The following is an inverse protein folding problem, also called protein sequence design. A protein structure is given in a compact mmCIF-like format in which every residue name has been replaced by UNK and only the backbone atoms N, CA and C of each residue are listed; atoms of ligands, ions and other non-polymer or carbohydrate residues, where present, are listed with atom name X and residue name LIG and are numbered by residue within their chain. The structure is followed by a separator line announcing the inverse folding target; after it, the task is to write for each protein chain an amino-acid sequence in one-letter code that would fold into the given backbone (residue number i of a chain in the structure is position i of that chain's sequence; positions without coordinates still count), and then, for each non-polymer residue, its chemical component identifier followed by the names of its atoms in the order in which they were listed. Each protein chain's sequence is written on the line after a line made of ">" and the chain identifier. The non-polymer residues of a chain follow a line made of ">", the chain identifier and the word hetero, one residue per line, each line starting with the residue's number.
data_IF_018437346316
#
_entry.id   IF_018437346316
#
_cell.length_a   1.000
_cell.length_b   1.000
_cell.length_c   1.000
_cell.angle_alpha   90.00
_cell.angle_beta   90.00
_cell.angle_gamma   90.00
#
_symmetry.space_group_name_H-M   'P 1'
#
loop_
_entity.id
_entity.type
_entity.pdbx_description
1 polymer ?
#
# COMPACT_ATOMS: atom_id res chain seq x y z
N UNK A 1 -6.03 58.49 9.70
CA UNK A 1 -4.35 58.47 9.46
C UNK A 1 -4.24 57.68 10.96
N UNK A 2 -3.68 56.83 11.05
CA UNK A 2 -2.48 56.41 9.97
C UNK A 2 -2.10 55.19 10.43
N UNK A 3 -2.01 53.70 9.14
CA UNK A 3 -2.09 52.58 9.41
C UNK A 3 -0.32 52.24 9.70
N UNK A 4 -0.01 51.15 10.59
CA UNK A 4 1.44 51.08 10.77
C UNK A 4 1.31 49.40 10.57
N UNK A 5 2.23 49.26 9.68
CA UNK A 5 2.87 48.20 8.73
C UNK A 5 4.07 47.63 9.45
N UNK A 6 3.73 46.29 9.65
CA UNK A 6 4.84 45.13 10.47
C UNK A 6 5.39 44.65 9.02
N UNK A 7 6.69 44.89 9.21
CA UNK A 7 7.82 43.95 8.18
C UNK A 7 7.78 43.00 7.71
N UNK A 8 7.89 42.22 6.82
CA UNK A 8 8.12 40.59 6.76
C UNK A 8 9.22 40.57 6.06
N UNK A 9 10.19 40.59 6.97
CA UNK A 9 11.64 40.52 6.82
C UNK A 9 12.99 40.45 7.48
N UNK A 10 13.28 38.93 7.40
CA UNK A 10 14.13 38.43 8.58
C UNK A 10 14.90 36.78 9.07
N UNK A 11 13.65 36.44 8.00
CA UNK A 11 13.71 34.87 8.38
C UNK A 11 14.30 33.67 6.85
N UNK A 12 14.55 34.32 5.54
CA UNK A 12 15.15 33.91 4.47
C UNK A 12 16.48 33.95 4.05
N UNK A 13 17.47 34.56 5.02
CA UNK A 13 19.19 34.72 5.47
C UNK A 13 19.38 33.85 6.10
N UNK A 14 18.72 32.88 6.99
CA UNK A 14 19.22 32.02 7.53
C UNK A 14 19.94 30.85 7.05
N UNK A 15 19.06 30.09 6.44
CA UNK A 15 19.13 28.66 5.81
C UNK A 15 20.26 28.27 4.49
N UNK A 16 21.20 29.54 4.19
CA UNK A 16 22.00 29.36 2.93
C UNK A 16 23.56 29.54 3.59
N UNK A 17 23.82 29.57 5.02
CA UNK A 17 24.79 29.93 5.83
C UNK A 17 25.40 28.14 6.49
N UNK A 18 24.52 27.80 6.51
CA UNK A 18 24.47 26.15 6.88
C UNK A 18 25.23 25.27 5.58
N UNK A 19 25.03 25.56 4.57
CA UNK A 19 25.77 24.65 3.04
C UNK A 19 26.68 24.80 3.26
N UNK A 20 27.64 25.41 3.88
CA UNK A 20 29.46 25.63 3.60
C UNK A 20 30.31 25.49 4.97
N UNK A 21 30.16 24.81 5.44
CA UNK A 21 30.91 23.67 6.16
C UNK A 21 31.58 22.55 6.16
N UNK A 22 32.04 21.90 4.91
CA UNK A 22 32.31 20.72 4.34
C UNK A 22 33.49 20.57 3.82
N UNK A 23 34.38 21.47 3.57
CA UNK A 23 35.84 21.03 3.14
C UNK A 23 37.02 21.77 3.98
N UNK A 24 37.68 21.31 3.75
CA UNK A 24 39.30 21.82 4.63
C UNK A 24 40.18 21.24 5.35
N UNK A 25 40.76 20.05 5.37
CA UNK A 25 41.78 19.95 5.81
C UNK A 25 41.98 19.50 7.58
N UNK A 26 43.14 18.72 7.51
CA UNK A 26 43.41 18.29 9.38
C UNK A 26 44.14 17.19 9.39
N UNK A 27 45.36 17.17 9.24
CA UNK A 27 46.40 15.84 9.20
C UNK A 27 47.12 15.86 10.78
N UNK A 28 48.14 14.42 10.99
CA UNK A 28 48.34 14.01 11.90
C UNK A 28 49.24 14.48 13.09
N UNK A 29 49.37 14.46 14.43
CA UNK A 29 50.19 13.46 14.61
C UNK A 29 49.72 12.33 15.49
N UNK A 30 50.61 11.01 15.56
CA UNK A 30 51.64 10.34 15.98
C UNK A 30 51.63 9.82 17.07
N UNK A 31 52.00 8.94 17.24
CA UNK A 31 51.86 7.74 18.90
C UNK A 31 51.94 6.67 19.02
N UNK A 32 53.05 6.00 18.13
CA UNK A 32 53.78 4.33 18.34
C UNK A 32 53.33 3.85 19.25
N UNK A 33 52.86 2.30 18.78
CA UNK A 33 53.09 1.19 19.52
C UNK A 33 53.82 0.80 20.63
N UNK A 34 53.07 -0.56 21.36
CA UNK A 34 53.88 -0.93 22.30
C UNK A 34 53.44 -2.30 22.82
N UNK A 35 53.82 -3.66 22.41
CA UNK A 35 53.26 -4.92 22.84
C UNK A 35 53.88 -5.52 23.91
N UNK A 36 53.42 -6.18 24.82
CA UNK A 36 53.69 -7.59 25.84
C UNK A 36 53.14 -8.90 25.90
N UNK A 37 53.58 -9.76 26.63
CA UNK A 37 53.10 -11.17 26.62
C UNK A 37 53.30 -11.01 28.31
N UNK A 38 52.81 -11.96 28.54
CA UNK A 38 52.80 -12.90 30.15
C UNK A 38 52.39 -11.73 31.25
N UNK A 39 51.62 -12.86 32.88
CA UNK A 39 52.34 -14.36 32.91
C UNK A 39 50.76 -14.40 34.20
N UNK A 40 50.65 -15.79 34.56
CA UNK A 40 49.60 -16.06 35.43
C UNK A 40 49.57 -15.88 36.59
N UNK A 41 48.42 -16.55 37.36
CA UNK A 41 47.85 -16.54 38.81
C UNK A 41 46.53 -15.44 38.61
N UNK A 42 45.71 -15.87 39.93
CA UNK A 42 45.30 -17.26 40.52
C UNK A 42 43.78 -16.80 41.30
N UNK A 43 42.93 -17.74 41.28
CA UNK A 43 42.01 -18.45 42.19
C UNK A 43 40.87 -16.65 42.64
N UNK A 44 39.75 -17.04 42.90
CA UNK A 44 39.07 -17.69 43.47
C UNK A 44 37.38 -16.95 43.46
N UNK A 45 36.73 -18.35 43.68
CA UNK A 45 34.92 -18.20 44.28
C UNK A 45 34.42 -16.86 44.22
N UNK A 46 33.26 -16.69 44.32
CA UNK A 46 32.03 -17.64 44.16
C UNK A 46 30.30 -16.70 44.17
N UNK A 47 29.14 -17.32 43.13
CA UNK A 47 28.17 -17.35 43.59
C UNK A 47 26.88 -16.60 42.60
N UNK A 48 25.63 -17.35 42.76
CA UNK A 48 24.59 -16.74 41.79
C UNK A 48 24.20 -16.36 40.32
N UNK A 49 23.32 -17.21 39.60
CA UNK A 49 22.29 -16.92 39.20
C UNK A 49 21.31 -17.64 39.89
N UNK A 50 19.88 -17.47 38.97
CA UNK A 50 19.74 -17.07 37.64
C UNK A 50 18.37 -15.86 38.08
N UNK A 51 18.04 -15.24 36.91
CA UNK A 51 16.95 -14.59 36.89
C UNK A 51 16.57 -14.72 34.88
N UNK A 52 16.08 -15.18 35.04
CA UNK A 52 15.16 -14.87 33.34
C UNK A 52 13.82 -14.53 33.43
N UNK A 53 13.38 -13.47 32.52
CA UNK A 53 12.17 -12.87 32.68
C UNK A 53 12.06 -11.65 31.06
N UNK A 54 10.65 -11.20 30.79
CA UNK A 54 10.64 -11.05 29.19
C UNK A 54 10.51 -9.76 29.26
N UNK A 55 10.74 -9.20 27.65
CA UNK A 55 9.89 -7.88 27.21
C UNK A 55 8.70 -8.02 26.73
N UNK A 56 7.79 -7.77 27.37
CA UNK A 56 6.41 -8.00 27.48
C UNK A 56 6.38 -7.16 25.82
N UNK A 57 5.27 -7.71 25.18
CA UNK A 57 4.36 -6.76 24.34
C UNK A 57 3.52 -5.90 24.85
N UNK A 58 3.52 -4.35 24.13
CA UNK A 58 2.35 -3.96 24.70
C UNK A 58 1.80 -3.40 23.46
N UNK A 59 0.57 -3.65 23.69
CA UNK A 59 -0.35 -2.86 22.37
C UNK A 59 -1.00 -1.75 22.55
N UNK A 60 -0.93 -1.15 22.15
CA UNK A 60 -2.13 0.35 22.63
C UNK A 60 -2.90 0.52 21.59
N UNK A 61 -4.33 0.49 22.70
CA UNK A 61 -5.12 0.47 22.26
C UNK A 61 -6.31 1.47 22.70
N UNK A 62 -6.72 3.28 22.09
CA UNK A 62 -7.67 4.22 22.27
C UNK A 62 -8.31 4.10 20.84
N UNK A 63 -9.24 3.44 20.70
CA UNK A 63 -10.95 3.76 21.42
C UNK A 63 -11.47 4.96 20.73
N UNK A 64 -13.07 4.69 20.20
CA UNK A 64 -13.68 5.36 19.63
C UNK A 64 -14.09 6.94 20.62
N UNK A 65 -14.38 7.75 19.83
CA UNK A 65 -15.60 8.73 20.47
C UNK A 65 -16.94 9.32 19.40
N UNK A 66 -17.68 9.07 19.79
CA UNK A 66 -18.95 8.97 19.27
C UNK A 66 -19.45 10.87 19.27
N UNK A 67 -21.04 10.89 18.19
CA UNK A 67 -20.81 12.42 18.28
C UNK A 67 -21.53 12.54 19.16
N UNK A 68 -21.68 14.78 19.47
CA UNK A 68 -23.18 14.99 19.91
C UNK A 68 -23.24 15.78 18.91
N UNK A 69 -24.48 16.22 19.07
CA UNK A 69 -25.21 16.93 18.01
C UNK A 69 -26.37 17.86 18.59
N UNK A 70 -26.09 19.08 19.15
CA UNK A 70 -27.38 19.61 19.17
C UNK A 70 -27.71 21.05 18.24
N UNK A 71 -29.38 21.03 17.98
CA UNK A 71 -29.93 21.86 16.94
C UNK A 71 -29.50 23.42 17.90
N UNK A 72 -30.02 24.51 17.29
CA UNK A 72 -31.32 25.53 17.68
C UNK A 72 -31.80 25.94 16.16
N UNK A 73 -32.87 26.39 16.26
CA UNK A 73 -33.80 27.07 15.04
C UNK A 73 -34.33 28.12 15.45
N UNK A 74 -34.71 28.65 14.56
CA UNK A 74 -36.42 28.93 13.89
C UNK A 74 -36.36 30.22 13.36
N UNK A 75 -37.22 29.75 12.06
CA UNK A 75 -38.46 30.36 11.62
C UNK A 75 -38.02 31.98 11.03
N UNK A 76 -39.27 32.60 9.86
CA UNK A 76 -40.06 32.73 9.02
C UNK A 76 -40.48 33.04 8.40
N UNK A 77 -41.49 32.66 7.07
CA UNK A 77 -42.53 33.68 6.33
C UNK A 77 -42.40 33.64 4.94
N UNK A 78 -42.81 32.65 3.79
CA UNK A 78 -44.43 33.36 3.53
C UNK A 78 -44.74 34.54 3.27
N UNK A 79 -45.35 34.92 1.91
CA UNK A 79 -46.32 34.32 0.68
C UNK A 79 -47.14 35.28 0.36
N UNK A 80 -47.97 35.13 -0.97
CA UNK A 80 -48.81 33.99 -1.22
C UNK A 80 -48.91 34.36 -2.94
N UNK A 81 -49.62 33.08 -3.46
CA UNK A 81 -50.81 32.70 -3.97
C UNK A 81 -51.66 33.69 -4.57
N UNK A 82 -52.75 33.90 -6.48
CA UNK A 82 -52.99 32.63 -7.21
C UNK A 82 -51.82 32.62 -8.46
N UNK A 83 -52.47 32.00 -9.77
CA UNK A 83 -53.81 32.75 -10.24
C UNK A 83 -54.32 32.09 -11.12
N UNK A 84 -55.27 32.28 -12.21
CA UNK A 84 -55.88 31.19 -13.10
C UNK A 84 -55.72 31.19 -14.85
N UNK A 85 -55.66 30.54 -15.53
CA UNK A 85 -56.36 30.59 -16.77
C UNK A 85 -56.27 28.88 -17.85
N UNK A 86 -57.18 28.76 -18.65
CA UNK A 86 -57.60 27.30 -18.79
C UNK A 86 -58.20 27.56 -19.87
N UNK A 87 -57.81 26.53 -21.29
CA UNK A 87 -58.73 25.95 -22.46
C UNK A 87 -57.57 24.98 -23.50
N UNK A 88 -57.92 24.38 -24.33
CA UNK A 88 -58.57 23.09 -23.73
C UNK A 88 -58.79 22.56 -25.63
N UNK A 89 -58.27 21.83 -25.97
CA UNK A 89 -58.45 20.80 -27.52
C UNK A 89 -56.86 20.28 -27.12
N UNK A 90 -56.15 18.99 -28.36
CA UNK A 90 -57.10 17.73 -28.96
C UNK A 90 -56.76 17.00 -29.96
N UNK A 91 -56.75 16.06 -30.07
CA UNK A 91 -56.10 14.79 -30.57
C UNK A 91 -55.20 14.21 -29.54
N UNK A 92 -54.90 13.08 -29.51
CA UNK A 92 -55.35 11.68 -30.27
C UNK A 92 -53.89 11.02 -31.35
N UNK A 93 -52.61 10.65 -30.77
CA UNK A 93 -52.13 9.73 -31.44
C UNK A 93 -51.55 8.44 -30.23
N UNK A 94 -51.58 7.21 -30.22
CA UNK A 94 -51.74 6.35 -29.81
C UNK A 94 -50.21 5.11 -30.58
N UNK A 95 -49.29 5.72 -29.95
CA UNK A 95 -47.80 5.02 -30.41
C UNK A 95 -47.76 3.37 -29.99
N UNK A 96 -48.27 2.22 -30.62
CA UNK A 96 -48.29 0.69 -29.82
C UNK A 96 -46.74 0.53 -30.05
N UNK A 97 -45.65 1.05 -29.32
CA UNK A 97 -44.51 0.60 -29.14
C UNK A 97 -44.72 -1.03 -28.90
N UNK A 98 -44.31 -1.48 -29.60
CA UNK A 98 -44.35 -3.30 -29.47
C UNK A 98 -43.45 -3.61 -28.55
N UNK A 99 -42.89 -3.93 -27.62
CA UNK A 99 -42.12 -4.84 -26.50
C UNK A 99 -41.57 -5.90 -27.57
N UNK A 100 -40.46 -5.70 -27.96
CA UNK A 100 -39.42 -6.48 -28.21
C UNK A 100 -38.76 -6.72 -26.94
N UNK A 101 -39.27 -8.52 -26.43
CA UNK A 101 -39.10 -8.59 -25.51
C UNK A 101 -37.19 -9.16 -25.69
N UNK A 102 -36.69 -8.53 -25.24
CA UNK A 102 -34.66 -8.54 -24.44
C UNK A 102 -35.05 -9.81 -24.18
N UNK A 103 -33.96 -10.76 -24.40
CA UNK A 103 -34.14 -12.14 -24.19
C UNK A 103 -32.55 -12.13 -23.27
N UNK A 104 -32.91 -11.30 -22.14
CA UNK A 104 -31.81 -10.58 -21.07
C UNK A 104 -30.64 -12.40 -20.92
N UNK A 105 -29.47 -12.35 -21.44
CA UNK A 105 -28.23 -13.79 -21.17
C UNK A 105 -28.34 -13.74 -19.70
N UNK A 106 -27.88 -14.86 -19.50
CA UNK A 106 -27.48 -15.30 -18.15
C UNK A 106 -26.74 -14.06 -17.33
N UNK A 107 -26.95 -13.67 -16.32
CA UNK A 107 -26.12 -12.51 -15.76
C UNK A 107 -24.98 -13.34 -15.33
N UNK A 108 -23.96 -13.56 -15.97
CA UNK A 108 -22.69 -14.73 -14.77
C UNK A 108 -21.70 -13.28 -13.99
N UNK A 109 -21.70 -14.13 -12.84
CA UNK A 109 -21.34 -13.11 -11.55
C UNK A 109 -19.93 -12.55 -12.65
N UNK A 110 -19.68 -11.54 -12.04
CA UNK A 110 -17.93 -10.70 -12.63
C UNK A 110 -17.13 -11.69 -12.17
N UNK A 111 -16.06 -12.53 -12.59
CA UNK A 111 -14.84 -12.77 -12.65
C UNK A 111 -13.51 -12.85 -13.11
N UNK A 112 -13.04 -12.78 -12.64
CA UNK A 112 -11.66 -12.73 -13.14
C UNK A 112 -10.22 -13.66 -13.05
N UNK A 113 -9.29 -14.24 -13.09
CA UNK A 113 -8.15 -14.65 -12.75
C UNK A 113 -6.78 -13.97 -11.84
N UNK A 114 -6.92 -14.68 -10.81
CA UNK A 114 -5.78 -13.93 -9.89
C UNK A 114 -4.72 -15.51 -9.96
N UNK A 115 -3.49 -14.63 -9.81
CA UNK A 115 -2.18 -15.81 -9.75
C UNK A 115 -1.16 -14.97 -9.10
N UNK A 116 -0.14 -15.66 -8.07
CA UNK A 116 0.62 -15.08 -7.14
C UNK A 116 1.99 -15.97 -7.54
N UNK A 117 3.01 -15.29 -7.93
CA UNK A 117 4.25 -15.99 -8.16
C UNK A 117 5.44 -15.69 -8.18
N UNK A 118 6.82 -16.65 -7.70
CA UNK A 118 7.82 -16.16 -7.37
C UNK A 118 9.01 -17.05 -7.92
N UNK A 119 8.77 -17.26 -9.28
CA UNK A 119 9.92 -18.43 -9.99
C UNK A 119 11.02 -17.71 -10.41
N UNK A 120 11.67 -16.49 -10.24
CA UNK A 120 12.48 -15.73 -10.46
C UNK A 120 13.25 -16.25 -9.31
N UNK A 121 12.77 -16.61 -7.81
CA UNK A 121 13.76 -16.40 -7.08
C UNK A 121 14.60 -17.94 -7.20
N UNK A 122 14.12 -19.24 -7.66
CA UNK A 122 14.31 -20.26 -7.41
C UNK A 122 15.35 -20.42 -9.00
N UNK A 123 15.63 -19.67 -9.80
CA UNK A 123 16.31 -19.12 -11.14
C UNK A 123 17.80 -18.55 -10.23
N UNK A 124 17.29 -18.11 -9.27
CA UNK A 124 18.70 -17.44 -8.65
C UNK A 124 18.86 -17.51 -7.18
N UNK A 125 18.83 -18.59 -6.71
CA UNK A 125 18.89 -19.17 -5.00
C UNK A 125 20.24 -18.88 -4.20
N UNK A 126 21.37 -18.18 -4.86
CA UNK A 126 22.02 -17.63 -4.57
C UNK A 126 22.17 -15.82 -4.01
N UNK A 127 21.45 -15.12 -4.52
CA UNK A 127 20.51 -13.80 -4.22
C UNK A 127 19.49 -13.85 -2.99
N UNK A 128 18.67 -15.11 -2.31
CA UNK A 128 18.09 -15.24 -1.39
C UNK A 128 18.60 -15.53 -0.23
N UNK A 129 18.32 -14.62 0.70
CA UNK A 129 18.34 -15.13 1.97
C UNK A 129 18.19 -16.48 2.70
N UNK A 130 19.48 -17.29 3.37
CA UNK A 130 18.86 -18.25 4.11
C UNK A 130 17.89 -18.89 4.54
N UNK A 131 17.30 -17.82 5.78
CA UNK A 131 15.80 -17.69 6.31
C UNK A 131 14.87 -17.37 5.91
N UNK A 132 14.54 -17.15 4.26
CA UNK A 132 13.64 -17.18 3.08
C UNK A 132 13.43 -18.11 3.17
N UNK A 133 13.97 -19.04 2.42
CA UNK A 133 14.29 -20.57 1.79
C UNK A 133 13.05 -21.12 2.25
N UNK A 134 12.45 -21.09 3.37
CA UNK A 134 11.10 -22.00 3.69
C UNK A 134 10.03 -21.64 3.07
N UNK A 135 10.20 -20.16 3.14
CA UNK A 135 8.67 -19.65 2.27
C UNK A 135 8.40 -19.75 1.48
N UNK A 136 9.43 -20.30 -0.10
CA UNK A 136 9.27 -19.93 -1.37
C UNK A 136 8.78 -21.48 -1.35
N UNK A 137 7.74 -21.65 -1.84
CA UNK A 137 7.22 -22.60 -2.84
C UNK A 137 7.97 -23.88 -4.03
N UNK A 138 8.00 -25.09 -3.61
CA UNK A 138 8.67 -25.55 -4.49
C UNK A 138 8.46 -25.34 -6.25
N UNK A 139 7.28 -24.90 -6.65
CA UNK A 139 7.02 -24.77 -7.66
C UNK A 139 6.83 -23.19 -8.46
N UNK A 140 7.42 -22.15 -7.25
CA UNK A 140 7.07 -20.71 -7.79
C UNK A 140 5.83 -19.98 -7.65
N UNK A 141 5.26 -20.89 -6.98
CA UNK A 141 3.74 -20.32 -7.09
C UNK A 141 3.21 -20.30 -5.66
N UNK A 142 2.76 -18.93 -5.03
CA UNK A 142 2.07 -18.59 -3.62
C UNK A 142 0.64 -19.25 -3.56
N UNK A 143 0.26 -18.64 -5.01
CA UNK A 143 -0.99 -18.39 -6.10
C UNK A 143 -1.19 -19.24 -6.98
N UNK A 144 -1.64 -20.47 -7.44
CA UNK A 144 -1.53 -20.74 -8.82
C UNK A 144 -3.07 -19.72 -9.43
N UNK A 145 -2.72 -19.97 -10.84
CA UNK A 145 -4.15 -19.08 -11.33
C UNK A 145 -5.45 -19.95 -11.36
N UNK A 146 -5.91 -19.35 -10.54
CA UNK A 146 -7.53 -19.13 -10.06
C UNK A 146 -8.31 -17.84 -10.83
N UNK A 147 -9.58 -18.94 -11.39
CA UNK A 147 -10.90 -17.70 -11.26
C UNK A 147 -11.53 -17.57 -9.70
N UNK A 148 -11.82 -16.48 -9.76
CA UNK A 148 -11.96 -15.85 -8.21
C UNK A 148 -13.04 -14.60 -8.80
N UNK A 149 -14.55 -14.71 -8.27
CA UNK A 149 -15.60 -13.42 -8.44
C UNK A 149 -14.86 -12.66 -8.22
N UNK A 150 -15.57 -11.05 -8.43
CA UNK A 150 -15.23 -10.07 -7.76
C UNK A 150 -16.88 -8.56 -7.70
N UNK A 151 -16.53 -8.14 -7.28
CA UNK A 151 -17.53 -6.88 -7.00
C UNK A 151 -17.70 -5.77 -7.96
N UNK A 152 -18.65 -5.56 -8.52
CA UNK A 152 -18.37 -3.97 -9.56
C UNK A 152 -17.98 -2.96 -8.63
N UNK A 153 -16.53 -2.61 -8.89
CA UNK A 153 -15.85 -1.42 -8.33
C UNK A 153 -14.71 -1.81 -7.83
N UNK A 154 -14.71 -3.49 -7.31
CA UNK A 154 -13.38 -3.69 -7.33
C UNK A 154 -12.62 -3.53 -7.68
N UNK A 155 -11.28 -3.01 -6.97
CA UNK A 155 -9.88 -2.71 -7.57
C UNK A 155 -9.20 -3.93 -7.35
N UNK A 156 -7.68 -4.34 -8.29
CA UNK A 156 -6.89 -5.32 -8.57
C UNK A 156 -6.33 -5.60 -6.49
N UNK A 157 -6.11 -4.37 -6.14
CA UNK A 157 -5.94 -4.31 -5.17
C UNK A 157 -6.70 -4.84 -3.95
N UNK A 158 -8.30 -4.22 -4.48
CA UNK A 158 -9.10 -4.76 -3.05
C UNK A 158 -9.11 -6.47 -3.11
N UNK A 159 -8.83 -6.83 -4.43
CA UNK A 159 -8.81 -8.45 -4.70
C UNK A 159 -7.98 -8.92 -3.90
N UNK A 160 -6.64 -8.43 -4.17
CA UNK A 160 -5.48 -8.88 -3.50
C UNK A 160 -5.70 -9.53 -1.80
N UNK A 161 -5.85 -8.17 -1.68
CA UNK A 161 -5.71 -7.88 -0.59
C UNK A 161 -7.43 -8.98 0.52
N UNK A 162 -8.27 -9.05 -0.25
CA UNK A 162 -9.37 -10.22 0.01
C UNK A 162 -8.69 -11.72 -0.30
N UNK A 163 -8.29 -12.15 -1.25
CA UNK A 163 -7.78 -13.28 -1.49
C UNK A 163 -6.90 -14.04 -0.34
N UNK A 164 -5.69 -13.15 -0.80
CA UNK A 164 -4.75 -12.91 0.40
C UNK A 164 -5.19 -13.65 2.03
N UNK A 165 -5.79 -12.76 2.50
CA UNK A 165 -6.65 -12.72 3.71
C UNK A 165 -7.50 -14.00 3.75
N UNK A 166 -8.29 -14.49 2.97
CA UNK A 166 -9.35 -15.30 2.58
C UNK A 166 -8.15 -16.66 2.87
N UNK A 167 -7.16 -16.28 2.28
CA UNK A 167 -6.67 -18.18 1.78
C UNK A 167 -5.33 -18.32 3.34
N UNK A 168 -5.18 -17.07 4.18
CA UNK A 168 -4.44 -17.19 5.17
C UNK A 168 -2.87 -16.66 4.45
N UNK A 169 -2.75 -16.27 3.11
CA UNK A 169 -1.64 -15.33 2.81
C UNK A 169 -0.99 -14.38 3.82
N UNK A 170 -0.03 -14.29 4.31
CA UNK A 170 0.81 -13.20 4.65
C UNK A 170 0.85 -12.23 3.29
N UNK A 171 0.46 -10.70 3.77
CA UNK A 171 0.15 -9.65 3.28
C UNK A 171 0.81 -8.48 3.86
N UNK A 172 1.46 -7.73 2.75
CA UNK A 172 2.07 -6.06 3.71
C UNK A 172 2.45 -5.30 2.61
N UNK A 173 1.76 -3.94 3.13
CA UNK A 173 1.58 -2.90 2.37
C UNK A 173 1.42 -2.02 2.57
N UNK A 174 2.25 -0.34 2.09
CA UNK A 174 2.20 1.02 2.75
C UNK A 174 1.17 2.17 1.84
N UNK A 175 0.24 2.31 2.17
CA UNK A 175 -0.91 2.74 1.46
C UNK A 175 -0.04 4.49 1.43
N UNK A 176 -0.01 5.22 0.21
CA UNK A 176 0.39 6.69 0.27
C UNK A 176 -0.43 7.36 -0.53
N UNK A 177 -1.00 8.28 0.75
CA UNK A 177 -2.23 9.35 0.52
C UNK A 177 -2.25 9.83 -0.48
N UNK A 178 -0.49 10.12 -0.85
CA UNK A 178 -0.37 11.17 -1.96
C UNK A 178 -0.63 10.66 -3.31
N UNK A 179 -0.13 9.48 -3.48
CA UNK A 179 -0.30 8.79 -4.45
C UNK A 179 -1.62 8.00 -5.09
N UNK A 180 -3.18 7.64 -3.78
CA UNK A 180 -3.78 7.18 -4.05
C UNK A 180 -3.72 5.88 -4.03
N UNK A 181 -2.57 4.91 -3.70
CA UNK A 181 -2.08 3.85 -4.06
C UNK A 181 -1.24 3.10 -2.88
N UNK A 182 -1.38 1.83 -2.84
CA UNK A 182 -0.95 0.62 -1.76
C UNK A 182 0.53 0.57 -2.36
N UNK A 183 1.09 0.56 -2.03
CA UNK A 183 2.75 0.33 -2.60
C UNK A 183 2.87 -1.33 -1.76
N UNK A 184 3.11 -2.43 -2.80
CA UNK A 184 3.41 -3.45 -1.81
C UNK A 184 4.67 -4.48 -1.31
N UNK A 185 4.66 -4.36 -0.04
CA UNK A 185 6.05 -4.50 0.62
C UNK A 185 6.41 -6.40 0.96
N UNK A 186 5.33 -6.94 0.74
CA UNK A 186 5.46 -8.41 0.67
C UNK A 186 4.05 -9.05 0.79
N UNK A 187 4.60 -10.51 -0.28
CA UNK A 187 3.37 -11.43 0.02
C UNK A 187 3.90 -12.74 0.11
N UNK A 188 3.51 -13.62 1.05
CA UNK A 188 4.13 -14.93 1.51
C UNK A 188 5.50 -15.12 2.48
N UNK A 189 5.23 -14.11 3.07
CA UNK A 189 6.67 -13.61 3.76
C UNK A 189 7.78 -13.40 2.57
N UNK A 190 7.76 -13.70 1.50
CA UNK A 190 8.43 -12.82 0.53
C UNK A 190 8.74 -11.08 0.25
N UNK A 191 9.42 -10.64 0.49
CA UNK A 191 9.21 -9.18 0.44
C UNK A 191 10.40 -8.31 -0.01
N UNK A 192 9.91 -7.43 -0.79
CA UNK A 192 10.90 -6.34 -1.56
C UNK A 192 12.30 -6.16 -1.03
N UNK A 193 13.43 -5.95 -1.44
CA UNK A 193 14.75 -6.02 -1.07
C UNK A 193 15.26 -7.99 -0.75
N UNK A 194 14.68 -8.85 -0.65
CA UNK A 194 15.07 -9.88 -0.51
C UNK A 194 16.06 -10.90 -0.87
N UNK A 195 15.64 -10.19 -1.94
CA UNK A 195 16.65 -11.12 -3.39
C UNK A 195 17.55 -10.02 -3.45
N UNK A 196 18.03 -8.85 -3.17
CA UNK A 196 18.75 -7.23 -3.23
C UNK A 196 18.11 -6.28 -3.21
N UNK A 197 18.86 -5.38 -3.43
CA UNK A 197 18.02 -3.92 -4.12
C UNK A 197 17.39 -2.92 -5.01
N UNK A 198 16.91 -4.49 -5.68
CA UNK A 198 16.57 -4.33 -7.07
C UNK A 198 15.37 -5.15 -7.26
N UNK A 199 15.28 -6.34 -6.58
CA UNK A 199 13.87 -7.23 -6.05
C UNK A 199 12.76 -6.61 -5.72
N UNK A 200 11.46 -7.08 -6.43
CA UNK A 200 10.33 -6.75 -5.22
C UNK A 200 9.33 -7.17 -5.96
N UNK A 201 7.92 -6.82 -5.49
CA UNK A 201 6.54 -7.47 -6.50
C UNK A 201 6.13 -6.17 -7.50
N UNK A 202 5.56 -7.09 -8.20
CA UNK A 202 5.07 -6.36 -9.77
C UNK A 202 3.92 -6.54 -9.97
N UNK A 203 2.59 -5.81 -10.07
CA UNK A 203 1.79 -6.82 -10.83
C UNK A 203 1.57 -6.44 -12.91
N UNK A 204 0.52 -7.75 -13.31
CA UNK A 204 0.41 -7.36 -14.41
C UNK A 204 -1.33 -7.75 -14.48
N UNK A 205 -1.99 -6.84 -15.41
CA UNK A 205 -3.59 -7.17 -15.84
C UNK A 205 -3.45 -7.36 -17.51
N UNK A 206 -4.21 -8.77 -17.88
CA UNK A 206 -3.75 -9.25 -19.49
C UNK A 206 -2.31 -9.05 -20.12
N UNK A 207 -1.12 -9.76 -18.79
CA UNK A 207 0.41 -9.50 -19.92
C UNK A 207 0.41 -8.65 -20.12
N UNK A 208 0.17 -7.08 -19.72
CA UNK A 208 0.59 -5.43 -19.82
C UNK A 208 0.81 -5.16 -18.17
N UNK A 209 2.12 -4.36 -17.77
CA UNK A 209 2.10 -4.29 -16.54
C UNK A 209 1.61 -2.66 -16.57
N UNK A 210 0.83 -2.10 -15.69
CA UNK A 210 0.07 -1.11 -15.82
C UNK A 210 1.09 0.13 -15.40
N UNK A 211 0.79 1.23 -15.76
CA UNK A 211 1.24 2.77 -15.50
C UNK A 211 1.36 3.37 -14.02
N UNK A 212 0.66 2.45 -13.39
CA UNK A 212 0.00 3.13 -11.86
C UNK A 212 -0.31 1.79 -11.09
N UNK A 213 -0.75 2.52 -9.96
CA UNK A 213 -0.56 1.23 -8.88
C UNK A 213 -1.95 0.09 -9.26
N UNK A 214 -1.65 -0.54 -8.19
CA UNK A 214 -2.65 -1.61 -8.22
C UNK A 214 -4.37 -1.28 -7.32
N UNK A 215 -4.52 -0.28 -6.47
CA UNK A 215 -5.28 0.47 -6.23
C UNK A 215 -5.78 1.52 -7.30
N UNK A 216 -5.56 1.62 -8.30
CA UNK A 216 -6.63 2.36 -9.33
C UNK A 216 -6.87 2.24 -10.64
N UNK A 217 -6.39 0.43 -10.64
CA UNK A 217 -6.93 -0.75 -11.69
C UNK A 217 -8.42 -1.09 -11.19
N UNK A 218 -9.70 -0.55 -12.13
CA UNK A 218 -10.55 -1.18 -11.81
C UNK A 218 -11.21 -2.70 -12.29
N UNK A 219 -11.41 -3.18 -11.80
CA UNK A 219 -11.60 -5.02 -12.54
C UNK A 219 -12.88 -4.80 -13.05
N UNK A 220 -12.43 -6.20 -14.83
CA UNK A 220 -13.60 -6.42 -15.49
C UNK A 220 -13.09 -7.72 -15.83
N UNK A 221 -14.41 -8.12 -16.41
CA UNK A 221 -14.87 -9.39 -16.50
C UNK A 221 -13.89 -10.09 -17.35
N UNK A 222 -13.27 -11.35 -17.05
CA UNK A 222 -12.34 -11.54 -17.64
C UNK A 222 -10.41 -11.09 -17.50
N UNK A 223 -10.73 -10.30 -17.37
CA UNK A 223 -9.36 -9.60 -16.64
C UNK A 223 -8.54 -10.70 -15.87
N UNK A 224 -7.17 -11.06 -17.01
CA UNK A 224 -6.25 -11.71 -16.01
C UNK A 224 -5.12 -10.77 -14.94
N UNK A 225 -5.06 -11.32 -13.71
CA UNK A 225 -4.46 -10.51 -12.69
C UNK A 225 -3.17 -11.55 -12.63
N UNK A 226 -2.09 -10.60 -12.76
CA UNK A 226 -0.58 -11.76 -12.23
C UNK A 226 0.06 -10.85 -11.34
N UNK A 227 0.58 -11.10 -10.07
CA UNK A 227 1.38 -10.68 -9.14
C UNK A 227 2.61 -11.65 -9.61
N UNK A 228 3.84 -10.87 -9.91
CA UNK A 228 5.04 -11.26 -10.15
C UNK A 228 6.36 -10.70 -9.24
N UNK A 229 6.56 -11.31 -8.44
CA UNK A 229 7.75 -11.32 -7.91
C UNK A 229 9.50 -11.37 -8.59
N UNK A 230 10.37 -10.16 -8.52
CA UNK A 230 11.40 -10.80 -9.63
C UNK A 230 12.67 -10.11 -8.46
N UNK A 231 13.72 -11.18 -8.85
CA UNK A 231 15.04 -10.86 -8.06
C UNK A 231 15.32 -9.37 -9.25
N UNK A 232 14.94 -8.76 -9.94
CA UNK A 232 15.72 -7.60 -10.42
C UNK A 232 14.64 -7.11 -11.88
N UNK A 233 14.19 -5.57 -10.91
CA UNK A 233 13.33 -4.72 -11.80
C UNK A 233 14.18 -4.43 -12.86
N UNK A 234 15.25 -3.74 -12.86
CA UNK A 234 15.91 -3.57 -14.33
C UNK A 234 16.41 -4.20 -15.07
N UNK A 235 16.47 -5.52 -15.07
CA UNK A 235 16.03 -6.43 -16.44
C UNK A 235 14.38 -6.74 -16.97
N UNK A 236 13.66 -6.70 -16.22
CA UNK A 236 12.09 -6.85 -16.31
C UNK A 236 11.39 -5.66 -16.57
N UNK A 237 11.91 -4.92 -17.50
CA UNK A 237 11.71 -3.13 -17.93
C UNK A 237 11.89 -3.26 -18.90
N UNK A 238 12.68 -3.74 -19.35
CA UNK A 238 12.81 -3.49 -21.27
C UNK A 238 12.05 -4.51 -22.08
#
# INVERSE_FOLDING_TARGET
>A
MKRKSVRIAGIVTAILFILMLAFMGGEQPDGKTAINKGSEDVFVQETAAPTASPVTVSQEKVVAVEQENEQETSKKEKSDVEDKGIEKRSATEEPSITEEKEEAEPETEPNCTLSICCDEVLKNPDVLADEKREFIPSGGWILQEETVSFTEGETVFDLLLRETKSRGIHFEFVYTPMYQSAYIEGIGNLYEFDCGDTSGWFYKVNGEKPMFGCSQYMLKQGDKVEFVYTCNFLKNNR
#
